data_IF_834332368789
#
_entry.id   IF_834332368789
#
_cell.length_a   1.000
_cell.length_b   1.000
_cell.length_c   1.000
_cell.angle_alpha   90.00
_cell.angle_beta   90.00
_cell.angle_gamma   90.00
#
_symmetry.space_group_name_H-M   'P 1'
#
loop_
_entity.id
_entity.type
_entity.pdbx_description
1 polymer ?
#
# COMPACT_ATOMS: atom_id res chain seq x y z
N UNK A 1 3.39 18.61 -31.77
CA UNK A 1 3.07 18.07 -30.68
C UNK A 1 3.33 19.22 -29.56
N UNK A 2 2.96 19.90 -28.66
CA UNK A 2 3.64 21.24 -28.16
C UNK A 2 4.44 20.50 -26.63
N UNK A 3 4.91 20.79 -25.96
CA UNK A 3 5.92 20.89 -24.95
C UNK A 3 4.87 20.59 -24.03
N UNK A 4 3.80 21.30 -23.40
CA UNK A 4 2.80 21.51 -22.83
C UNK A 4 2.01 19.76 -22.69
N UNK A 5 1.69 19.21 -24.22
CA UNK A 5 0.99 17.93 -23.99
C UNK A 5 1.88 16.90 -23.63
N UNK A 6 3.45 16.96 -22.85
CA UNK A 6 4.04 15.68 -22.76
C UNK A 6 4.04 16.13 -21.18
N UNK A 7 4.25 17.48 -20.44
CA UNK A 7 4.21 17.90 -19.10
C UNK A 7 2.60 16.95 -18.81
N UNK A 8 1.10 17.36 -19.18
CA UNK A 8 0.54 16.67 -18.71
C UNK A 8 0.22 15.48 -18.28
N UNK A 9 0.59 14.70 -20.19
CA UNK A 9 0.90 13.04 -19.67
C UNK A 9 1.57 12.58 -18.40
N UNK A 10 2.69 13.24 -18.05
CA UNK A 10 3.31 12.79 -17.12
C UNK A 10 3.14 12.75 -15.44
N UNK A 11 1.86 14.34 -15.55
CA UNK A 11 1.56 14.45 -14.53
C UNK A 11 0.49 13.12 -13.72
N UNK A 12 -0.25 13.43 -14.81
CA UNK A 12 -1.46 11.92 -15.40
C UNK A 12 -1.35 10.73 -15.00
N UNK A 13 0.23 10.13 -15.34
CA UNK A 13 1.06 8.95 -15.28
C UNK A 13 1.22 8.55 -13.73
N UNK A 14 2.03 10.40 -13.02
CA UNK A 14 2.48 10.38 -11.68
C UNK A 14 1.26 10.30 -10.44
N UNK A 15 0.18 10.67 -11.12
CA UNK A 15 -0.78 11.49 -10.27
C UNK A 15 -1.65 9.31 -9.92
N UNK A 16 -1.48 8.83 -11.23
CA UNK A 16 -2.21 7.88 -11.11
C UNK A 16 -1.64 6.19 -10.18
N UNK A 17 -0.40 6.71 -11.01
CA UNK A 17 0.91 5.09 -10.11
C UNK A 17 0.60 5.75 -8.62
N UNK A 18 0.74 6.79 -7.94
CA UNK A 18 0.92 7.10 -7.05
C UNK A 18 -0.50 6.92 -6.05
N UNK A 19 -1.53 6.91 -6.61
CA UNK A 19 -2.81 6.84 -6.38
C UNK A 19 -3.22 5.13 -6.22
N UNK A 20 -2.56 4.42 -7.31
CA UNK A 20 -2.64 3.14 -7.10
C UNK A 20 -2.35 1.96 -6.09
N UNK A 21 -0.58 2.94 -5.80
CA UNK A 21 0.24 2.42 -4.60
C UNK A 21 -0.24 2.57 -3.57
N UNK A 22 -0.52 3.75 -2.96
CA UNK A 22 -1.56 4.18 -1.38
C UNK A 22 -2.84 3.21 -1.74
N UNK A 23 -3.78 3.07 -2.78
CA UNK A 23 -4.85 2.00 -2.50
C UNK A 23 -4.62 1.02 -2.21
N UNK A 24 -3.45 -0.10 -2.72
CA UNK A 24 -3.13 -1.29 -2.49
C UNK A 24 -2.14 -1.15 -1.34
N UNK A 25 -1.52 -0.59 -0.73
CA UNK A 25 -0.88 0.20 0.78
C UNK A 25 -2.41 0.08 1.95
N UNK A 26 -2.74 0.56 1.51
CA UNK A 26 -4.13 0.90 2.48
C UNK A 26 -4.85 -0.30 2.35
N UNK A 27 -5.60 -1.04 1.69
CA UNK A 27 -6.10 -2.20 1.55
C UNK A 27 -5.23 -3.70 2.34
N UNK A 28 -3.90 -4.03 2.22
CA UNK A 28 -3.17 -4.60 2.82
C UNK A 28 -3.20 -4.06 4.26
N UNK A 29 -2.75 -3.20 4.83
CA UNK A 29 -2.86 -2.29 6.21
C UNK A 29 -4.31 -3.05 6.65
N UNK A 30 -5.44 -2.81 5.84
CA UNK A 30 -6.87 -2.53 6.48
C UNK A 30 -7.31 -4.44 6.71
N UNK A 31 -6.51 -5.37 6.03
CA UNK A 31 -6.52 -7.13 6.10
C UNK A 31 -5.46 -7.02 6.95
N UNK A 32 -4.45 -6.61 7.41
CA UNK A 32 -3.49 -6.86 8.43
C UNK A 32 -3.98 -6.48 9.83
N UNK A 33 -5.26 -5.36 9.94
CA UNK A 33 -5.76 -4.96 10.94
C UNK A 33 -7.04 -6.21 11.55
N UNK A 34 -7.18 -6.35 10.38
CA UNK A 34 -8.04 -7.66 10.69
C UNK A 34 -7.94 -8.83 11.34
N UNK A 35 -6.75 -9.10 10.87
CA UNK A 35 -5.80 -10.18 11.10
C UNK A 35 -5.19 -10.19 12.47
N UNK A 36 -4.83 -9.20 13.12
CA UNK A 36 -3.95 -9.01 14.36
C UNK A 36 -4.61 -9.83 15.12
N UNK A 37 -5.93 -9.97 15.58
CA UNK A 37 -6.44 -10.05 16.95
C UNK A 37 -6.90 -11.58 16.36
N UNK A 38 -6.55 -12.74 15.32
CA UNK A 38 -6.72 -14.06 15.09
C UNK A 38 -5.27 -14.65 14.89
N UNK A 39 -4.47 -14.00 14.47
CA UNK A 39 -3.62 -14.77 13.93
C UNK A 39 -2.05 -13.50 13.98
N UNK A 40 -0.91 -14.75 13.93
CA UNK A 40 0.61 -14.46 14.57
C UNK A 40 0.97 -13.41 13.58
N UNK A 41 2.29 -12.47 13.55
CA UNK A 41 2.82 -11.61 12.51
C UNK A 41 3.43 -12.34 11.41
N UNK A 42 3.96 -13.47 11.15
CA UNK A 42 4.83 -14.11 10.37
C UNK A 42 3.42 -14.71 9.11
N UNK A 43 2.21 -15.01 9.94
CA UNK A 43 1.00 -15.01 8.93
C UNK A 43 0.33 -14.30 8.44
N UNK A 44 0.47 -13.43 8.85
CA UNK A 44 -0.60 -12.06 8.77
C UNK A 44 0.64 -11.20 7.18
N UNK A 45 1.86 -11.82 7.40
CA UNK A 45 3.03 -10.43 6.53
C UNK A 45 2.50 -11.55 5.06
N UNK A 46 2.87 -12.94 5.78
CA UNK A 46 2.71 -13.68 4.59
C UNK A 46 1.26 -13.45 3.33
N UNK A 47 0.43 -13.52 4.49
CA UNK A 47 -1.02 -13.03 3.78
C UNK A 47 -1.36 -11.77 2.95
N UNK A 48 -0.66 -10.58 3.56
CA UNK A 48 -0.76 -9.46 3.42
C UNK A 48 0.23 -9.07 2.42
N UNK A 49 1.23 -9.91 2.19
CA UNK A 49 2.66 -9.30 1.08
C UNK A 49 3.26 -8.30 1.98
N UNK A 50 3.06 -7.95 3.05
CA UNK A 50 3.82 -6.94 4.16
C UNK A 50 4.78 -7.32 4.88
N UNK A 51 5.78 -6.81 5.29
CA UNK A 51 6.90 -7.16 5.97
C UNK A 51 5.86 -7.51 7.76
N UNK A 52 6.85 -8.65 8.33
CA UNK A 52 6.60 -9.15 9.54
C UNK A 52 7.23 -7.28 10.25
N UNK A 53 8.06 -6.74 10.34
CA UNK A 53 7.77 -5.63 10.52
C UNK A 53 6.95 -4.54 10.47
N UNK A 54 6.42 -4.12 9.53
CA UNK A 54 5.44 -3.44 9.41
C UNK A 54 3.88 -4.06 10.00
N UNK A 55 3.90 -5.55 10.43
CA UNK A 55 3.31 -6.38 11.11
C UNK A 55 3.27 -5.48 12.43
N UNK A 56 4.01 -5.88 12.79
CA UNK A 56 4.48 -5.36 14.40
C UNK A 56 4.51 -4.22 14.84
N UNK A 57 4.14 -3.14 13.95
CA UNK A 57 4.15 -1.66 13.81
C UNK A 57 3.02 -1.21 14.03
N UNK A 58 2.13 -2.17 13.16
CA UNK A 58 0.67 -2.13 13.45
C UNK A 58 -0.14 -2.42 14.94
N UNK A 59 0.04 -3.36 15.46
CA UNK A 59 0.43 -3.52 16.99
C UNK A 59 0.61 -2.67 18.38
N UNK A 60 1.58 -1.97 17.64
CA UNK A 60 2.26 -0.76 18.76
C UNK A 60 1.65 0.44 18.68
N UNK A 61 0.59 0.91 17.49
CA UNK A 61 -0.20 1.59 16.95
C UNK A 61 -1.70 1.95 18.04
#
# INVERSE_FOLDING_TARGET
MSLKEFDEINALRTAERKGYQKGETNKSIEIAKNLLDVLDDETIALKTGLSVESIKKLRIE
#
